data_IF_651020282005
#
_entry.id   IF_651020282005
#
_cell.length_a   1.000
_cell.length_b   1.000
_cell.length_c   1.000
_cell.angle_alpha   90.00
_cell.angle_beta   90.00
_cell.angle_gamma   90.00
#
_symmetry.space_group_name_H-M   'P 1'
#
loop_
_entity.id
_entity.type
_entity.pdbx_description
1 polymer ?
#
# COMPACT_ATOMS: atom_id res chain seq x y z
N UNK A 1 3.17 -3.75 23.33
CA UNK A 1 4.04 -3.85 21.77
C UNK A 1 5.31 -3.66 21.71
N UNK A 2 6.17 -4.17 22.96
CA UNK A 2 7.89 -4.51 23.05
C UNK A 2 8.22 -5.77 22.88
N UNK A 3 7.42 -6.72 22.40
CA UNK A 3 7.30 -7.80 22.00
C UNK A 3 7.82 -8.70 20.82
N UNK A 4 6.87 -7.62 19.99
CA UNK A 4 6.64 -7.20 18.63
C UNK A 4 7.80 -6.87 17.98
N UNK A 5 8.45 -6.02 18.59
CA UNK A 5 9.57 -5.07 18.08
C UNK A 5 10.93 -5.96 18.08
N UNK A 6 10.78 -7.05 19.14
CA UNK A 6 12.27 -8.26 19.52
C UNK A 6 12.22 -9.04 17.99
N UNK A 7 11.04 -9.39 17.45
CA UNK A 7 10.70 -10.35 16.66
C UNK A 7 10.68 -10.04 14.93
N UNK A 8 10.25 -8.68 15.31
CA UNK A 8 10.30 -8.32 13.84
C UNK A 8 10.63 -7.12 13.86
N UNK A 9 11.57 -6.24 12.93
CA UNK A 9 12.39 -4.95 12.48
C UNK A 9 11.27 -3.93 12.69
N UNK A 10 11.68 -2.61 13.30
CA UNK A 10 11.06 -1.65 13.15
C UNK A 10 9.90 -0.96 12.20
N UNK A 11 10.88 -1.51 10.34
CA UNK A 11 10.13 -0.90 9.50
C UNK A 11 8.96 -1.95 9.43
N UNK A 12 9.28 -3.22 9.60
CA UNK A 12 8.11 -3.96 9.24
C UNK A 12 6.88 -4.00 10.00
N UNK A 13 7.17 -3.40 11.39
CA UNK A 13 6.13 -2.31 12.84
C UNK A 13 5.63 -1.40 12.11
N UNK A 14 6.26 -0.83 11.65
CA UNK A 14 5.61 0.86 10.89
C UNK A 14 4.23 0.47 10.27
N UNK A 15 5.25 -0.12 9.09
CA UNK A 15 4.58 -0.52 7.72
C UNK A 15 3.32 -1.10 8.14
N UNK A 16 3.51 -2.54 9.20
CA UNK A 16 1.69 -3.03 9.62
C UNK A 16 1.20 -2.02 10.32
N UNK A 17 1.62 -1.19 11.15
CA UNK A 17 0.69 -0.07 12.29
C UNK A 17 0.06 0.64 10.92
N UNK A 18 0.73 1.51 10.05
CA UNK A 18 0.42 2.18 8.90
C UNK A 18 -1.08 1.24 8.08
N UNK A 19 -0.84 0.42 7.66
CA UNK A 19 -1.70 -0.67 7.28
C UNK A 19 -3.11 -0.95 7.92
N UNK A 20 -2.77 -1.13 9.36
CA UNK A 20 -3.55 -1.43 10.23
C UNK A 20 -4.77 0.32 10.63
N UNK A 21 -4.22 0.86 9.90
CA UNK A 21 -4.60 2.69 10.41
C UNK A 21 -5.54 2.66 9.09
N UNK A 22 -5.60 2.33 7.92
CA UNK A 22 -5.64 2.41 6.48
C UNK A 22 -7.17 1.44 6.95
N UNK A 23 -6.89 0.35 7.14
CA UNK A 23 -8.02 -0.48 7.62
C UNK A 23 -8.84 -0.05 8.23
N UNK A 24 -8.88 0.95 9.64
CA UNK A 24 -9.51 1.31 10.63
C UNK A 24 -9.68 0.28 11.65
N UNK A 25 -8.47 -0.64 11.77
CA UNK A 25 -8.51 -1.42 13.12
C UNK A 25 -6.82 -1.51 13.80
N UNK A 26 -6.79 -0.26 13.96
CA UNK A 26 -5.33 0.15 15.33
C UNK A 26 -5.23 -0.73 16.51
N UNK A 27 -5.51 -2.42 16.37
CA UNK A 27 -5.65 -3.15 17.26
C UNK A 27 -4.60 -4.10 17.24
N UNK A 28 -3.42 -4.40 17.93
CA UNK A 28 -2.70 -5.21 18.78
C UNK A 28 -3.12 -6.85 17.60
N UNK A 29 -4.14 -6.95 17.56
CA UNK A 29 -4.51 -8.21 16.66
C UNK A 29 -4.41 -8.67 15.49
N UNK A 30 -4.66 -7.27 14.72
CA UNK A 30 -4.52 -6.91 13.52
C UNK A 30 -3.46 -6.65 13.33
N UNK A 31 -2.52 -6.13 13.77
CA UNK A 31 -0.59 -5.79 13.41
C UNK A 31 -0.09 -6.92 13.26
N UNK A 32 -0.66 -8.05 14.62
CA UNK A 32 0.22 -9.46 14.15
C UNK A 32 -0.57 -10.33 12.98
N UNK A 33 -1.89 -9.46 12.71
CA UNK A 33 -1.89 -10.69 11.52
C UNK A 33 -1.40 -10.56 10.78
N UNK A 34 -1.19 -8.53 9.86
CA UNK A 34 -0.13 -8.65 8.97
C UNK A 34 0.75 -8.33 9.25
N UNK A 35 1.75 -9.14 10.35
CA UNK A 35 2.94 -9.12 10.17
C UNK A 35 3.25 -10.39 10.19
N UNK A 36 1.67 -11.44 10.42
CA UNK A 36 2.51 -12.85 10.41
C UNK A 36 1.87 -12.99 8.63
N UNK A 37 0.81 -13.12 8.24
CA UNK A 37 0.57 -12.80 7.12
C UNK A 37 1.69 -12.18 5.84
N UNK A 38 2.96 -11.53 6.18
CA UNK A 38 3.42 -10.59 5.82
C UNK A 38 3.15 -9.48 4.59
N UNK A 39 1.31 -9.30 5.24
CA UNK A 39 1.24 -7.70 4.40
C UNK A 39 1.72 -6.63 4.58
N UNK A 40 2.52 -6.37 5.06
CA UNK A 40 3.53 -5.48 5.03
C UNK A 40 4.42 -5.25 4.43
N UNK A 41 4.70 -6.27 3.68
CA UNK A 41 5.82 -6.66 2.45
C UNK A 41 5.06 -6.18 0.97
N UNK A 42 3.85 -6.75 1.21
CA UNK A 42 3.18 -6.45 -0.17
C UNK A 42 2.66 -4.89 -0.15
N UNK A 43 2.97 -4.33 -1.60
CA UNK A 43 2.67 -3.08 -1.94
C UNK A 43 1.56 -2.77 -1.74
N UNK A 44 0.83 -1.86 -1.12
CA UNK A 44 -0.52 -1.62 -0.67
C UNK A 44 -0.99 -1.51 -1.76
N UNK A 45 -2.32 -1.74 -1.74
CA UNK A 45 -3.32 -1.52 -2.92
C UNK A 45 -3.61 -0.61 -3.25
N UNK A 46 -3.48 0.86 -1.70
CA UNK A 46 -3.23 2.18 -2.07
C UNK A 46 -2.25 3.27 -1.86
N UNK A 47 -0.95 2.58 -2.20
CA UNK A 47 0.11 3.01 -2.90
C UNK A 47 0.37 3.72 -3.70
N UNK A 48 -0.71 4.90 -3.78
CA UNK A 48 -0.94 6.07 -5.01
C UNK A 48 0.04 4.82 -6.08
N UNK A 49 -0.72 4.38 -6.92
CA UNK A 49 -0.23 3.83 -8.02
C UNK A 49 0.24 5.39 -8.76
N UNK A 50 1.22 5.72 -8.32
CA UNK A 50 1.93 6.52 -9.32
C UNK A 50 1.95 5.70 -10.92
N UNK A 51 0.63 5.95 -11.21
CA UNK A 51 0.41 5.71 -12.78
C UNK A 51 0.74 6.52 -13.89
N UNK A 52 2.08 6.21 -14.03
CA UNK A 52 2.33 7.73 -14.95
C UNK A 52 1.23 7.85 -15.74
N UNK A 53 0.82 8.87 -15.14
CA UNK A 53 -0.05 9.49 -16.33
C UNK A 53 -0.05 9.56 -17.48
N UNK A 54 0.37 8.45 -18.77
CA UNK A 54 0.50 8.60 -19.65
C UNK A 54 -0.49 9.74 -20.25
N UNK A 55 0.48 10.54 -20.55
CA UNK A 55 0.63 11.87 -21.33
C UNK A 55 0.03 11.39 -22.79
N UNK A 56 -0.94 10.94 -23.21
CA UNK A 56 -1.12 10.71 -24.47
C UNK A 56 -0.84 12.36 -25.46
N UNK A 57 0.39 12.53 -25.48
CA UNK A 57 0.75 14.35 -25.99
C UNK A 57 0.43 14.03 -27.60
N UNK A 58 0.46 12.71 -28.03
CA UNK A 58 0.36 12.83 -29.79
C UNK A 58 0.06 11.47 -30.32
N UNK A 59 -1.05 11.62 -30.76
CA UNK A 59 -1.83 10.91 -31.51
C UNK A 59 -2.62 11.83 -32.43
N UNK A 60 -2.51 12.32 -33.46
CA UNK A 60 -3.29 13.43 -34.25
C UNK A 60 -4.35 12.79 -35.27
N UNK A 61 -5.89 13.36 -35.64
CA UNK A 61 -6.80 13.03 -35.84
C UNK A 61 -7.99 13.45 -36.18
N UNK A 62 -7.96 15.15 -36.41
CA UNK A 62 -9.16 15.48 -36.71
C UNK A 62 -10.03 14.87 -38.22
N UNK A 63 -11.13 14.61 -37.87
CA UNK A 63 -11.84 14.25 -38.91
C UNK A 63 -12.05 13.02 -39.84
N UNK A 64 -12.89 12.06 -39.74
CA UNK A 64 -14.09 11.61 -40.48
C UNK A 64 -15.02 10.74 -39.72
N UNK A 65 -16.06 11.48 -39.37
CA UNK A 65 -17.24 10.64 -39.79
C UNK A 65 -18.49 11.46 -40.98
N UNK A 66 -18.77 11.56 -41.76
CA UNK A 66 -19.03 12.34 -42.28
C UNK A 66 -20.99 11.22 -42.91
#
# INVERSE_FOLDING_TARGET
MLALVRRYSVERLEAACTRAMAIRAPNLRSVTNILKSGLDRQPSLFAATDSPTIAHDNVRGSDCYH
#
